data_IF_827401132953
#
_entry.id   IF_827401132953
#
_cell.length_a   1.000
_cell.length_b   1.000
_cell.length_c   1.000
_cell.angle_alpha   90.00
_cell.angle_beta   90.00
_cell.angle_gamma   90.00
#
_symmetry.space_group_name_H-M   'P 1'
#
loop_
_entity.id
_entity.type
_entity.pdbx_description
1 polymer ?
#
# COMPACT_ATOMS: atom_id res chain seq x y z
N UNK A 1 -13.82 -0.58 12.80
CA UNK A 1 -13.11 -0.29 11.80
C UNK A 1 -12.18 -0.82 11.95
N UNK A 2 -11.67 -1.27 10.66
CA UNK A 2 -10.34 -2.12 9.85
C UNK A 2 -9.60 -1.24 10.12
N UNK A 3 -8.28 -2.00 10.53
CA UNK A 3 -6.93 -1.00 10.74
C UNK A 3 -6.31 -1.45 9.82
N UNK A 4 -6.00 -0.23 9.04
CA UNK A 4 -5.18 -0.20 7.56
C UNK A 4 -4.30 -1.04 7.27
N UNK A 5 -3.44 -1.32 8.88
CA UNK A 5 -2.12 -2.61 9.01
C UNK A 5 -2.23 -4.17 8.48
N UNK A 6 -3.25 -4.12 9.34
CA UNK A 6 -4.00 -5.56 9.14
C UNK A 6 -4.19 -5.48 7.45
N UNK A 7 -5.02 -5.29 6.87
CA UNK A 7 -5.57 -5.18 5.60
C UNK A 7 -4.17 -5.51 4.52
N UNK A 8 -3.33 -4.55 5.17
CA UNK A 8 -1.94 -4.67 4.27
C UNK A 8 -1.42 -6.10 3.95
N UNK A 9 -1.16 -6.81 5.18
CA UNK A 9 -0.84 -7.90 5.02
C UNK A 9 -1.94 -9.19 4.45
N UNK A 10 -3.42 -8.81 4.80
CA UNK A 10 -3.90 -9.53 4.27
C UNK A 10 -4.51 -9.28 2.60
N UNK A 11 -3.92 -8.49 2.02
CA UNK A 11 -3.72 -8.20 0.27
C UNK A 11 -2.17 -8.52 0.17
N UNK A 12 -1.26 -8.74 0.74
CA UNK A 12 0.03 -9.81 0.13
C UNK A 12 -0.07 -11.14 0.41
N UNK A 13 -1.37 -11.79 1.54
CA UNK A 13 -1.32 -13.22 1.29
C UNK A 13 -2.38 -13.13 0.47
N UNK A 14 -3.55 -12.51 0.06
CA UNK A 14 -4.35 -12.92 -1.47
C UNK A 14 -3.74 -12.81 -2.79
N UNK A 15 -2.42 -11.47 -3.03
CA UNK A 15 -2.01 -11.37 -4.07
C UNK A 15 -1.38 -12.31 -4.62
N UNK A 16 -0.63 -13.21 -3.12
CA UNK A 16 -0.37 -14.31 -3.80
C UNK A 16 -1.12 -15.57 -3.86
N UNK A 17 -2.38 -15.51 -3.21
CA UNK A 17 -3.41 -16.32 -3.31
C UNK A 17 -3.82 -16.36 -5.19
N UNK A 18 -4.08 -15.18 -4.96
CA UNK A 18 -4.43 -14.59 -6.59
C UNK A 18 -3.47 -15.15 -7.86
N UNK A 19 -2.50 -15.47 -7.50
CA UNK A 19 -1.75 -16.08 -8.05
C UNK A 19 -1.49 -17.78 -8.31
N UNK A 20 -2.43 -18.15 -7.66
CA UNK A 20 -2.58 -19.78 -8.26
C UNK A 20 -1.83 -20.42 -9.25
N UNK A 21 -0.77 -20.97 -9.13
CA UNK A 21 -0.30 -22.17 -9.78
C UNK A 21 0.72 -23.30 -9.05
N UNK A 22 -0.04 -24.62 -8.49
CA UNK A 22 0.42 -25.86 -7.72
C UNK A 22 0.76 -25.83 -7.03
N UNK A 23 1.15 -27.11 -5.82
CA UNK A 23 1.23 -26.77 -4.49
C UNK A 23 2.90 -26.79 -4.67
N UNK A 24 3.64 -26.71 -5.35
CA UNK A 24 5.00 -26.03 -5.37
C UNK A 24 5.06 -24.57 -5.25
N UNK A 25 4.30 -23.77 -5.77
CA UNK A 25 4.19 -22.61 -5.43
C UNK A 25 3.02 -21.97 -4.41
N UNK A 26 2.99 -23.20 -3.76
CA UNK A 26 2.41 -22.60 -2.28
C UNK A 26 3.10 -22.22 -1.49
N UNK A 27 4.20 -23.21 -1.37
CA UNK A 27 5.71 -22.91 -0.99
C UNK A 27 6.89 -21.70 -1.34
N UNK A 28 6.73 -21.21 -2.67
CA UNK A 28 7.10 -20.15 -2.61
C UNK A 28 6.58 -18.78 -2.72
N UNK A 29 4.78 -18.49 -2.66
CA UNK A 29 4.36 -17.56 -2.23
C UNK A 29 4.49 -17.55 -0.57
N UNK A 30 4.38 -18.66 0.43
CA UNK A 30 4.60 -18.61 1.61
C UNK A 30 6.02 -17.87 1.82
N UNK A 31 7.25 -18.15 1.17
CA UNK A 31 8.41 -17.80 1.38
C UNK A 31 8.58 -16.15 0.96
N UNK A 32 7.69 -15.63 0.06
CA UNK A 32 7.82 -14.27 -0.45
C UNK A 32 6.78 -13.81 0.66
N UNK A 33 6.02 -14.44 1.34
CA UNK A 33 5.29 -13.30 2.53
C UNK A 33 6.27 -13.51 3.38
N UNK A 34 6.64 -14.55 3.85
CA UNK A 34 8.15 -14.24 5.04
C UNK A 34 8.91 -13.49 4.51
N UNK A 35 9.29 -13.67 3.35
CA UNK A 35 10.26 -12.53 2.76
C UNK A 35 10.10 -10.91 2.74
N UNK A 36 8.92 -10.13 2.83
CA UNK A 36 8.29 -8.99 2.70
C UNK A 36 7.89 -9.30 4.55
N UNK A 37 7.64 -9.78 5.14
CA UNK A 37 7.27 -9.92 6.91
C UNK A 37 8.33 -9.48 7.43
N UNK A 38 10.21 -10.18 6.83
CA UNK A 38 10.99 -10.02 7.23
C UNK A 38 11.42 -8.76 6.98
N UNK A 39 11.93 -8.33 6.00
CA UNK A 39 12.32 -7.62 5.36
C UNK A 39 11.92 -6.15 5.06
N UNK A 40 10.41 -6.21 4.57
CA UNK A 40 9.84 -4.49 4.76
C UNK A 40 9.39 -4.45 6.12
N UNK A 41 8.71 -5.21 6.71
CA UNK A 41 7.25 -5.14 7.94
C UNK A 41 8.07 -5.18 8.99
N UNK A 42 9.48 -5.80 9.14
CA UNK A 42 10.23 -5.79 10.49
C UNK A 42 10.69 -4.23 11.41
N UNK A 43 10.60 -3.39 10.09
CA UNK A 43 10.80 -1.94 11.00
C UNK A 43 9.72 -1.46 11.48
N UNK A 44 8.42 -2.02 11.39
CA UNK A 44 7.56 -1.65 12.07
C UNK A 44 7.12 -2.67 13.51
N UNK A 45 7.82 -3.49 13.95
CA UNK A 45 7.82 -4.17 15.20
C UNK A 45 8.21 -3.58 16.29
N UNK A 46 9.15 -2.33 16.12
CA UNK A 46 9.38 -1.53 16.96
C UNK A 46 8.37 -0.84 17.75
N UNK A 47 7.27 -0.40 16.64
CA UNK A 47 5.91 0.14 16.76
C UNK A 47 5.02 -0.44 17.71
N UNK A 48 5.08 -1.81 17.00
CA UNK A 48 3.74 -2.86 17.84
C UNK A 48 4.35 -4.19 17.35
N UNK A 49 4.74 -4.23 18.11
CA UNK A 49 5.58 -5.60 18.37
C UNK A 49 4.21 -6.62 18.21
N UNK A 50 3.01 -6.47 19.08
CA UNK A 50 2.14 -7.56 19.22
C UNK A 50 1.36 -7.60 17.52
N UNK A 51 0.97 -6.09 17.02
CA UNK A 51 0.60 -6.65 15.43
C UNK A 51 1.65 -7.67 14.36
N UNK A 52 3.30 -6.68 15.03
CA UNK A 52 4.09 -7.98 14.30
C UNK A 52 3.80 -9.79 14.33
N UNK A 53 3.59 -9.82 15.07
CA UNK A 53 3.22 -11.02 15.74
C UNK A 53 2.20 -11.84 15.48
N UNK A 54 1.24 -11.03 15.53
CA UNK A 54 -0.14 -11.08 14.52
C UNK A 54 0.09 -11.32 13.27
N UNK A 55 0.68 -10.53 12.21
CA UNK A 55 1.22 -10.99 11.19
C UNK A 55 1.88 -12.21 10.85
N UNK A 56 3.09 -12.41 11.53
CA UNK A 56 3.40 -13.67 11.58
C UNK A 56 2.78 -14.72 11.81
N UNK A 57 1.94 -14.58 12.33
CA UNK A 57 0.70 -16.01 12.53
C UNK A 57 -0.12 -16.12 11.85
N UNK A 58 -0.74 -14.74 10.65
CA UNK A 58 -1.24 -15.09 9.73
C UNK A 58 -1.05 -15.44 8.55
N UNK A 59 0.36 -15.44 8.45
CA UNK A 59 0.97 -16.25 7.21
C UNK A 59 1.31 -18.05 7.70
N UNK A 60 1.48 -18.12 9.00
CA UNK A 60 1.20 -19.55 8.28
C UNK A 60 -0.14 -20.31 8.54
N UNK A 61 -1.37 -19.92 8.85
CA UNK A 61 -2.59 -20.28 8.75
C UNK A 61 -3.64 -20.14 7.45
N UNK A 62 -3.89 -21.66 6.80
CA UNK A 62 -4.57 -22.30 6.15
C UNK A 62 -5.20 -20.84 5.48
N UNK A 63 -6.24 -20.39 6.47
CA UNK A 63 -7.29 -19.37 6.29
C UNK A 63 -7.57 -17.93 7.10
N UNK A 64 -6.44 -17.04 6.01
CA UNK A 64 -6.57 -15.74 7.36
C UNK A 64 -8.05 -15.38 6.98
N UNK A 65 -9.08 -15.78 6.75
CA UNK A 65 -10.44 -15.42 7.00
C UNK A 65 -10.96 -15.47 7.98
N UNK A 66 -10.26 -16.17 8.92
CA UNK A 66 -10.95 -16.72 10.13
C UNK A 66 -10.52 -16.36 11.15
N UNK A 67 -9.64 -15.35 10.87
CA UNK A 67 -9.27 -13.81 12.06
C UNK A 67 -10.59 -13.57 12.08
N UNK A 68 -10.89 -12.99 13.66
CA UNK A 68 -12.12 -12.11 13.78
C UNK A 68 -11.72 -10.84 12.72
N UNK A 69 -10.62 -9.76 12.86
CA UNK A 69 -10.54 -8.23 12.06
C UNK A 69 -10.40 -8.60 11.03
N UNK A 70 -10.69 -10.34 9.86
CA UNK A 70 -10.29 -10.40 8.49
C UNK A 70 -11.51 -11.14 7.80
N UNK A 71 -12.34 -11.25 8.73
CA UNK A 71 -14.04 -12.09 8.17
C UNK A 71 -14.76 -11.42 7.34
N UNK A 72 -14.69 -9.89 7.13
CA UNK A 72 -15.08 -9.13 6.09
C UNK A 72 -14.30 -8.92 5.11
N UNK A 73 -13.16 -9.95 5.10
CA UNK A 73 -12.40 -9.50 3.61
C UNK A 73 -12.97 -10.37 2.69
N UNK A 74 -13.27 -9.64 1.69
CA UNK A 74 -13.73 -9.69 0.49
C UNK A 74 -12.66 -10.07 -0.46
N UNK A 75 -12.18 -9.31 -1.96
CA UNK A 75 -11.98 -9.47 -2.94
C UNK A 75 -10.51 -8.34 -2.48
N UNK A 76 -9.20 -8.90 -3.11
CA UNK A 76 -8.09 -8.08 -3.42
C UNK A 76 -8.33 -6.73 -3.91
N UNK A 77 -9.28 -5.94 -4.88
CA UNK A 77 -9.56 -4.99 -5.14
C UNK A 77 -10.08 -4.45 -3.92
N UNK A 78 -10.97 -4.51 -3.48
CA UNK A 78 -11.75 -3.73 -2.40
C UNK A 78 -11.02 -3.52 -1.29
N UNK A 79 -9.99 -4.79 -0.62
CA UNK A 79 -8.91 -4.57 -0.07
C UNK A 79 -8.03 -2.74 -0.66
N UNK A 80 -7.70 -3.63 -1.73
CA UNK A 80 -6.64 -2.18 -2.34
C UNK A 80 -7.54 -0.75 -1.77
N UNK A 81 -8.64 -0.73 -2.33
CA UNK A 81 -9.31 0.73 -2.10
C UNK A 81 -9.59 0.72 -0.65
N UNK A 82 -9.67 0.44 0.46
CA UNK A 82 -9.40 0.43 1.61
C UNK A 82 -8.04 0.52 2.14
N UNK A 83 -6.81 0.20 1.93
CA UNK A 83 -5.86 0.40 2.34
C UNK A 83 -5.44 1.88 1.70
N UNK A 84 -6.02 1.94 0.08
CA UNK A 84 -5.51 3.10 -0.41
C UNK A 84 -6.26 4.21 0.15
N UNK A 85 -7.30 4.17 0.81
CA UNK A 85 -8.17 5.33 1.41
C UNK A 85 -7.39 5.69 2.53
N UNK A 86 -7.37 4.51 3.38
CA UNK A 86 -5.93 5.03 4.68
C UNK A 86 -4.50 5.87 4.73
N UNK A 87 -3.94 5.25 3.66
CA UNK A 87 -2.60 6.12 3.05
C UNK A 87 -2.88 7.29 2.77
N UNK A 88 -3.95 7.34 1.51
CA UNK A 88 -4.27 8.66 1.12
C UNK A 88 -4.57 9.93 2.44
N UNK A 89 -5.39 9.38 3.52
CA UNK A 89 -5.73 10.37 4.71
C UNK A 89 -4.68 10.70 5.42
N UNK A 90 -3.73 9.45 5.69
CA UNK A 90 -2.37 9.62 6.27
C UNK A 90 -1.55 10.91 5.35
N UNK A 91 -1.14 10.65 4.45
CA UNK A 91 -0.42 11.89 3.46
C UNK A 91 -1.29 13.14 3.58
N UNK A 92 -2.05 13.28 3.21
CA UNK A 92 -3.55 14.40 3.31
C UNK A 92 -3.07 15.30 4.74
N UNK A 93 -3.46 14.65 6.09
CA UNK A 93 -2.67 15.00 7.83
C UNK A 93 -1.44 15.31 7.47
N UNK A 94 -0.39 14.70 6.67
CA UNK A 94 1.04 15.41 6.93
C UNK A 94 1.23 17.12 6.75
N UNK A 95 1.88 17.69 7.26
CA UNK A 95 2.16 19.05 6.83
C UNK A 95 3.50 18.91 6.18
N UNK A 96 4.20 17.98 5.76
CA UNK A 96 4.86 17.87 5.02
C UNK A 96 4.75 18.41 3.34
N UNK A 97 3.37 17.69 3.26
CA UNK A 97 3.09 17.84 1.81
C UNK A 97 1.87 18.59 1.78
N UNK A 98 1.39 19.77 2.64
CA UNK A 98 0.32 20.47 2.05
C UNK A 98 0.96 21.27 1.34
N UNK A 99 0.14 21.81 0.10
CA UNK A 99 0.26 22.39 -0.84
C UNK A 99 0.77 21.63 -2.01
N UNK A 100 1.71 20.69 -1.63
CA UNK A 100 2.58 19.80 -2.93
C UNK A 100 1.34 18.81 -3.67
N UNK A 101 -0.05 18.80 -3.25
CA UNK A 101 -0.79 17.98 -4.62
C UNK A 101 -1.71 18.38 -5.06
N UNK A 102 -1.02 19.72 -5.27
CA UNK A 102 -1.88 20.45 -6.67
C UNK A 102 -1.16 20.80 -7.59
N UNK A 103 -0.90 20.19 -8.80
CA UNK A 103 -0.11 20.44 -10.47
C UNK A 103 -0.41 21.80 -10.24
N UNK A 104 0.61 23.03 -10.03
CA UNK A 104 0.06 24.09 -10.98
C UNK A 104 -0.19 24.32 -12.26
N UNK A 105 -1.63 24.76 -12.28
CA UNK A 105 -2.27 25.27 -13.33
C UNK A 105 -0.82 25.87 -14.04
N UNK A 106 -0.93 25.49 -15.33
CA UNK A 106 0.37 25.73 -16.52
C UNK A 106 -0.47 27.13 -16.65
N UNK A 107 0.31 27.75 -16.24
CA UNK A 107 -0.55 29.91 -16.69
C UNK A 107 -0.12 29.85 -18.10
N UNK A 108 -1.11 30.62 -18.79
CA UNK A 108 -1.06 31.37 -19.90
C UNK A 108 0.19 32.09 -19.89
N UNK A 109 0.70 32.35 -18.77
CA UNK A 109 2.33 33.03 -19.15
C UNK A 109 3.08 32.51 -19.63
N UNK A 110 3.58 30.60 -19.24
CA UNK A 110 4.30 30.25 -19.53
C UNK A 110 4.43 30.22 -21.20
N UNK A 111 3.47 29.57 -21.95
CA UNK A 111 3.50 30.49 -23.05
C UNK A 111 3.82 31.30 -23.58
N UNK A 112 3.19 32.71 -23.25
CA UNK A 112 3.35 33.68 -23.04
C UNK A 112 4.94 34.43 -23.26
N UNK A 113 5.42 33.40 -22.64
CA UNK A 113 6.88 34.13 -21.72
C UNK A 113 7.39 33.53 -23.28
N UNK A 114 7.15 32.32 -23.89
CA UNK A 114 7.81 31.23 -25.27
C UNK A 114 7.43 32.46 -26.37
N UNK A 115 6.51 33.16 -26.03
CA UNK A 115 6.37 34.01 -27.57
C UNK A 115 6.98 35.54 -27.13
N UNK A 116 7.33 36.06 -26.26
CA UNK A 116 8.25 36.64 -25.72
C UNK A 116 9.24 36.62 -26.01
N UNK A 117 9.98 35.63 -25.53
CA UNK A 117 11.64 35.01 -25.77
C UNK A 117 11.88 35.19 -27.36
N UNK A 118 11.02 34.52 -28.13
CA UNK A 118 10.84 34.41 -29.66
C UNK A 118 10.88 35.83 -30.18
N UNK A 119 9.97 36.60 -29.92
CA UNK A 119 10.51 37.95 -30.59
C UNK A 119 11.60 38.76 -29.61
N UNK A 120 12.32 38.12 -28.72
CA UNK A 120 13.59 38.93 -28.61
C UNK A 120 14.55 38.37 -28.64
N UNK A 121 14.80 37.74 -30.27
CA UNK A 121 16.00 37.38 -30.80
C UNK A 121 16.62 38.67 -31.15
N UNK A 122 17.73 38.65 -30.25
CA UNK A 122 19.09 38.91 -30.63
C UNK A 122 20.12 37.87 -31.55
#
# INVERSE_FOLDING_TARGET
>A
MSYPRKDCVAMILKFLEDKNFEETAHTREHDKAVEILSNDLKVFAQYNSELYKEMALLITVDDFRKHASLTKYGDTRSARASIFREIKKGIEANPVFQGKFRVPAVDARVGQWSLQMSNLQI
#
